data_IF_160816950867
#
_entry.id   IF_160816950867
#
_cell.length_a   1.000
_cell.length_b   1.000
_cell.length_c   1.000
_cell.angle_alpha   90.00
_cell.angle_beta   90.00
_cell.angle_gamma   90.00
#
_symmetry.space_group_name_H-M   'P 1'
#
loop_
_entity.id
_entity.type
_entity.pdbx_description
1 polymer ?
#
# COMPACT_ATOMS: atom_id res chain seq x y z
N UNK A 1 -5.76 -0.20 28.72
CA UNK A 1 -6.47 -0.26 27.65
C UNK A 1 -5.62 -0.22 26.99
N UNK A 2 -5.08 -0.94 25.49
CA UNK A 2 -4.31 -0.22 24.22
C UNK A 2 -3.60 0.24 24.31
N UNK A 3 -2.21 0.03 23.64
CA UNK A 3 -1.99 -1.08 22.92
C UNK A 3 -0.98 -2.25 22.66
N UNK A 4 -0.57 -3.20 23.10
CA UNK A 4 0.40 -4.40 22.62
C UNK A 4 0.53 -4.35 21.21
N UNK A 5 1.56 -3.18 20.76
CA UNK A 5 1.89 -2.99 19.49
C UNK A 5 2.45 -4.73 19.33
N UNK A 6 2.28 -5.38 18.16
CA UNK A 6 2.65 -6.14 17.45
C UNK A 6 4.17 -5.74 17.28
N UNK A 7 5.21 -6.32 17.41
CA UNK A 7 6.59 -6.18 17.14
C UNK A 7 6.56 -5.67 15.73
N UNK A 8 7.06 -4.26 15.33
CA UNK A 8 6.62 -3.48 14.18
C UNK A 8 7.53 -4.22 13.40
N UNK A 9 6.91 -5.22 12.62
CA UNK A 9 7.96 -6.03 12.05
C UNK A 9 7.99 -5.15 10.54
N UNK A 10 9.19 -5.37 9.78
CA UNK A 10 9.51 -4.38 8.98
C UNK A 10 8.57 -4.62 8.01
N UNK A 11 7.72 -5.49 7.43
CA UNK A 11 6.84 -5.62 6.49
C UNK A 11 5.50 -4.78 7.09
N UNK A 12 5.39 -4.27 8.34
CA UNK A 12 4.37 -3.36 8.82
C UNK A 12 4.61 -2.16 8.86
N UNK A 13 5.79 -2.06 8.56
CA UNK A 13 6.23 -0.33 8.57
C UNK A 13 6.70 -0.59 7.21
N UNK A 14 6.67 -0.87 5.95
CA UNK A 14 6.46 -0.67 4.61
C UNK A 14 4.80 -0.57 4.72
N UNK A 15 3.89 -1.52 5.15
CA UNK A 15 2.18 -1.52 4.73
C UNK A 15 1.79 0.22 5.53
N UNK A 16 2.95 0.15 6.67
CA UNK A 16 2.04 1.93 7.00
C UNK A 16 2.72 3.08 5.75
N UNK A 17 3.52 2.98 5.58
CA UNK A 17 4.46 3.56 4.11
C UNK A 17 3.61 3.75 2.84
N UNK A 18 3.36 2.49 2.67
CA UNK A 18 2.27 2.40 1.36
C UNK A 18 0.71 2.57 1.64
N UNK A 19 0.33 3.02 2.71
CA UNK A 19 -0.99 3.39 2.83
C UNK A 19 -0.39 5.23 2.97
N UNK A 20 0.52 5.72 3.30
CA UNK A 20 0.50 7.09 3.19
C UNK A 20 1.05 7.43 1.87
N UNK A 21 1.29 7.02 1.31
CA UNK A 21 1.54 6.93 -0.16
C UNK A 21 0.45 6.45 -0.62
N UNK A 22 -0.87 5.78 -0.71
CA UNK A 22 -1.59 6.00 -1.39
C UNK A 22 -2.80 7.18 -1.26
N UNK A 23 -2.51 7.44 0.43
CA UNK A 23 -3.25 8.64 0.65
C UNK A 23 -2.75 10.24 -0.52
N UNK A 24 -1.50 10.11 -0.34
CA UNK A 24 -0.58 10.72 -1.17
C UNK A 24 -0.90 11.05 -2.53
N UNK A 25 -1.64 9.72 -3.20
CA UNK A 25 -1.61 9.52 -4.34
C UNK A 25 -0.27 9.14 -5.29
N UNK A 26 0.63 8.42 -4.40
CA UNK A 26 1.56 7.95 -5.31
C UNK A 26 1.17 6.34 -5.04
N UNK A 27 1.12 5.77 -6.36
CA UNK A 27 0.78 4.55 -6.38
C UNK A 27 2.12 3.54 -6.38
N UNK A 28 2.73 4.12 -7.53
CA UNK A 28 4.26 3.53 -7.54
C UNK A 28 4.78 3.69 -6.28
N UNK A 29 4.91 3.96 -5.47
CA UNK A 29 5.94 4.29 -4.28
C UNK A 29 5.55 3.41 -3.38
N UNK A 30 3.80 3.42 -3.46
CA UNK A 30 2.91 2.31 -2.82
C UNK A 30 3.03 0.61 -2.88
N UNK A 31 3.21 0.57 -4.12
CA UNK A 31 3.53 -0.87 -4.88
C UNK A 31 4.97 -0.87 -4.59
N UNK A 32 5.71 -0.31 -4.56
CA UNK A 32 7.39 -0.58 -3.83
C UNK A 32 7.71 -1.12 -2.73
N UNK A 33 6.77 -0.38 -2.07
CA UNK A 33 6.81 -0.09 -0.54
C UNK A 33 6.12 -1.65 0.04
N UNK A 34 5.11 -1.72 -0.83
CA UNK A 34 4.22 -3.45 -0.09
C UNK A 34 5.13 -4.50 -1.15
N UNK A 35 6.12 -4.20 -2.12
CA UNK A 35 6.72 -5.20 -2.32
C UNK A 35 7.30 -5.43 -1.57
N UNK A 36 8.45 -4.24 -0.87
CA UNK A 36 9.38 -4.72 -0.12
C UNK A 36 8.98 -5.67 1.36
N UNK A 37 7.60 -5.13 1.77
CA UNK A 37 6.98 -5.56 2.47
C UNK A 37 7.05 -7.39 2.72
N UNK A 38 6.33 -7.61 1.16
CA UNK A 38 6.47 -9.27 0.61
C UNK A 38 8.23 -9.80 0.84
N UNK A 39 9.27 -9.01 0.56
CA UNK A 39 10.25 -9.67 -0.07
C UNK A 39 10.79 -9.45 1.88
N UNK A 40 10.53 -9.20 2.85
CA UNK A 40 10.85 -9.09 4.42
C UNK A 40 9.93 -10.65 5.23
N UNK A 41 8.58 -10.74 5.32
CA UNK A 41 7.65 -11.33 5.15
C UNK A 41 6.80 -11.90 4.22
N UNK A 42 7.30 -12.89 3.44
CA UNK A 42 6.36 -13.70 2.31
C UNK A 42 5.36 -13.84 2.54
N UNK A 43 4.79 -14.17 3.81
CA UNK A 43 3.41 -14.35 4.58
C UNK A 43 2.71 -13.05 4.86
N UNK A 44 2.96 -11.93 4.26
CA UNK A 44 2.63 -11.10 4.84
C UNK A 44 1.25 -10.66 4.19
N UNK A 45 0.34 -11.54 4.59
CA UNK A 45 -1.24 -11.25 3.93
C UNK A 45 -1.58 -9.63 3.64
N UNK A 46 -1.49 -8.83 4.83
CA UNK A 46 -1.91 -7.64 4.65
C UNK A 46 -0.96 -6.84 3.57
N UNK A 47 0.03 -6.84 2.77
CA UNK A 47 0.79 -6.62 2.13
C UNK A 47 -0.32 -6.95 0.51
N UNK A 48 -0.40 -8.30 0.58
CA UNK A 48 -0.93 -8.69 -0.60
C UNK A 48 -2.32 -7.70 -0.88
N UNK A 49 -3.02 -8.01 0.02
CA UNK A 49 -4.43 -6.80 0.55
C UNK A 49 -4.36 -5.36 0.09
N UNK A 50 -3.38 -5.10 0.73
CA UNK A 50 -2.85 -3.77 0.02
C UNK A 50 -2.63 -3.21 -0.95
N UNK A 51 -1.75 -4.30 -2.01
CA UNK A 51 -1.31 -3.96 -3.29
C UNK A 51 -2.66 -4.26 -4.04
N UNK A 52 -3.69 -4.82 -3.61
CA UNK A 52 -4.48 -4.99 -4.42
C UNK A 52 -5.69 -3.58 -4.30
N UNK A 53 -5.55 -2.98 -3.43
CA UNK A 53 -6.47 -1.83 -2.76
C UNK A 53 -5.90 -0.66 -4.26
N UNK A 54 -4.29 -0.41 -4.18
CA UNK A 54 -3.58 0.17 -4.62
C UNK A 54 -3.85 0.10 -6.42
N UNK A 55 -3.57 -0.72 -6.87
CA UNK A 55 -4.13 -1.49 -8.14
C UNK A 55 -5.30 -0.74 -8.20
N UNK A 56 -6.22 -1.37 -7.76
CA UNK A 56 -7.62 -0.48 -8.09
C UNK A 56 -7.56 1.10 -7.92
N UNK A 57 -7.24 1.85 -6.63
CA UNK A 57 -7.52 3.27 -6.93
C UNK A 57 -6.34 3.90 -7.77
N UNK A 58 -5.25 3.61 -8.36
CA UNK A 58 -4.56 3.56 -9.13
C UNK A 58 -5.21 3.50 -11.08
N UNK A 59 -6.44 2.38 -10.77
CA UNK A 59 -7.18 2.08 -12.17
C UNK A 59 -8.51 3.03 -12.03
N UNK A 60 -8.94 3.59 -10.96
CA UNK A 60 -9.61 4.84 -11.15
C UNK A 60 -9.15 5.96 -11.41
N UNK A 61 -7.82 6.06 -10.90
CA UNK A 61 -7.37 7.55 -11.24
C UNK A 61 -6.90 7.36 -12.57
N UNK A 62 -6.64 6.33 -13.07
CA UNK A 62 -6.34 6.12 -14.77
C UNK A 62 -7.88 6.71 -15.09
N UNK A 63 -8.34 6.24 -15.05
CA UNK A 63 -10.13 6.10 -15.23
C UNK A 63 -10.87 7.21 -14.57
N UNK A 64 -10.14 8.86 -14.43
CA UNK A 64 -10.72 10.03 -14.08
C UNK A 64 -10.86 10.05 -16.02
N UNK A 65 -11.49 10.19 -16.35
CA UNK A 65 -11.60 11.24 -17.83
C UNK A 65 -10.80 12.38 -17.57
N UNK A 66 -9.56 12.47 -18.39
CA UNK A 66 -9.38 14.23 -18.45
C UNK A 66 -10.56 14.51 -19.63
N UNK A 67 -11.64 15.15 -19.10
CA UNK A 67 -12.52 15.94 -19.76
C UNK A 67 -11.79 15.98 -20.96
N UNK A 68 -12.67 16.31 -22.49
CA UNK A 68 -12.15 16.46 -23.56
C UNK A 68 -12.87 17.64 -23.58
N UNK A 69 -11.86 19.02 -23.22
CA UNK A 69 -12.57 20.35 -23.66
C UNK A 69 -10.99 21.02 -23.68
#
# INVERSE_FOLDING_TARGET
MTSTNPPESAAEKFHQKAEAYVAEKKFDEAIASCELAIKIEENYGPAYKTLGNIWQARRRQKASPLSPF
#
